data_IF_225954964411
#
_entry.id   IF_225954964411
#
_cell.length_a   1.000
_cell.length_b   1.000
_cell.length_c   1.000
_cell.angle_alpha   90.00
_cell.angle_beta   90.00
_cell.angle_gamma   90.00
#
_symmetry.space_group_name_H-M   'P 1'
#
loop_
_entity.id
_entity.type
_entity.pdbx_description
1 polymer ?
#
# COMPACT_ATOMS: atom_id res chain seq x y z
N UNK A 1 20.11 -13.65 7.93
CA UNK A 1 20.34 -12.20 7.70
C UNK A 1 19.66 -11.98 6.40
N UNK A 2 18.71 -10.77 6.67
CA UNK A 2 17.64 -10.93 5.51
C UNK A 2 18.60 -10.06 4.68
N UNK A 3 18.84 -10.58 3.03
CA UNK A 3 19.45 -9.71 2.24
C UNK A 3 18.30 -8.33 1.34
N UNK A 4 18.69 -7.72 1.48
CA UNK A 4 17.36 -6.50 0.73
C UNK A 4 17.62 -5.88 -0.03
N UNK A 5 18.87 -5.27 -0.61
CA UNK A 5 19.20 -4.48 -1.71
C UNK A 5 20.83 -5.21 -2.21
N UNK A 6 20.57 -4.84 -3.80
CA UNK A 6 21.33 -5.19 -5.02
C UNK A 6 22.14 -4.26 -5.06
N UNK A 7 23.85 -4.50 -5.34
CA UNK A 7 24.92 -3.26 -5.09
C UNK A 7 26.14 -3.48 -6.18
N UNK A 8 26.34 -3.29 -7.26
CA UNK A 8 27.41 -3.50 -7.80
C UNK A 8 28.09 -5.08 -7.66
N UNK A 9 27.27 -5.99 -7.80
CA UNK A 9 27.14 -7.27 -7.81
C UNK A 9 27.38 -7.96 -6.77
N UNK A 10 27.27 -7.35 -5.59
CA UNK A 10 27.28 -8.02 -4.48
C UNK A 10 25.61 -7.90 -4.15
N UNK A 11 24.97 -8.87 -2.50
CA UNK A 11 24.51 -8.11 -1.77
C UNK A 11 24.29 -7.36 -1.13
N UNK A 12 24.01 -6.39 -0.61
CA UNK A 12 24.03 -5.20 0.90
C UNK A 12 22.99 -6.03 1.20
N UNK A 13 23.70 -5.67 2.74
CA UNK A 13 22.54 -5.54 3.82
C UNK A 13 22.57 -4.50 5.04
N UNK A 14 22.89 -3.67 4.20
CA UNK A 14 22.80 -2.32 5.00
C UNK A 14 21.93 -1.33 4.01
N UNK A 15 21.03 -0.62 4.74
CA UNK A 15 20.19 0.53 4.13
C UNK A 15 21.05 1.43 3.14
N UNK A 16 20.61 1.67 1.57
CA UNK A 16 21.03 2.28 0.84
C UNK A 16 20.31 3.68 1.09
N UNK A 17 20.50 5.25 1.26
CA UNK A 17 19.55 6.28 0.67
C UNK A 17 19.51 6.54 -0.28
N UNK A 18 18.46 6.76 -0.55
CA UNK A 18 17.94 7.32 -1.78
C UNK A 18 17.77 8.95 -2.14
N UNK A 19 18.91 9.25 -3.30
CA UNK A 19 18.47 10.51 -3.33
C UNK A 19 17.42 11.14 -3.50
N UNK A 20 16.25 10.64 -3.96
CA UNK A 20 15.13 10.73 -4.65
C UNK A 20 13.81 10.91 -3.83
N UNK A 21 14.44 10.15 -2.76
CA UNK A 21 13.19 10.21 -1.27
C UNK A 21 13.34 11.75 -1.36
N UNK A 22 13.66 12.56 -0.38
CA UNK A 22 13.82 13.49 -0.36
C UNK A 22 13.07 14.80 -1.28
N UNK A 23 12.94 14.49 -2.63
CA UNK A 23 12.42 15.54 -3.30
C UNK A 23 11.05 14.90 -3.52
N UNK A 24 10.79 13.43 -3.42
CA UNK A 24 9.32 12.65 -3.54
C UNK A 24 9.08 13.00 -1.79
N UNK A 25 9.52 13.63 -1.15
CA UNK A 25 9.26 13.72 0.32
C UNK A 25 8.43 14.93 0.09
N UNK A 26 8.57 15.60 -0.69
CA UNK A 26 8.49 17.21 -0.51
C UNK A 26 7.21 17.11 -1.37
N UNK A 27 6.78 16.43 -2.60
CA UNK A 27 5.68 16.52 -2.92
C UNK A 27 4.84 15.72 -2.22
N UNK A 28 5.20 14.63 -1.41
CA UNK A 28 3.59 13.83 -0.46
C UNK A 28 2.91 14.35 -0.33
N UNK A 29 2.75 15.64 0.28
CA UNK A 29 1.45 16.39 1.17
C UNK A 29 0.31 16.79 -0.04
N UNK A 30 1.61 17.05 -1.30
CA UNK A 30 0.51 17.87 -2.35
C UNK A 30 -0.36 17.04 -3.05
N UNK A 31 0.42 15.39 -3.33
CA UNK A 31 -0.15 14.56 -3.51
C UNK A 31 -1.11 13.85 -2.89
N UNK A 32 -1.00 13.92 -1.60
CA UNK A 32 -2.29 13.70 -0.57
C UNK A 32 -3.61 14.12 -0.94
N UNK A 33 -3.41 15.68 -0.78
CA UNK A 33 -4.49 16.32 -0.84
C UNK A 33 -5.04 16.17 -2.41
N UNK A 34 -4.80 15.71 -3.41
CA UNK A 34 -5.46 15.38 -4.18
C UNK A 34 -5.90 14.07 -4.84
N UNK A 35 -4.96 13.14 -4.39
CA UNK A 35 -5.30 11.73 -4.35
C UNK A 35 -7.07 11.42 -3.32
N UNK A 36 -7.55 10.90 -4.29
CA UNK A 36 -8.68 10.18 -3.84
C UNK A 36 -8.60 8.51 -3.93
N UNK A 37 -9.34 7.83 -3.20
CA UNK A 37 -9.30 6.05 -3.20
C UNK A 37 -10.16 6.12 -4.25
N UNK A 38 -9.73 5.32 -5.24
CA UNK A 38 -10.27 4.34 -6.65
C UNK A 38 -11.86 3.45 -5.79
N UNK A 39 -11.22 2.80 -4.86
CA UNK A 39 -12.27 1.86 -3.40
C UNK A 39 -13.39 2.48 -2.90
N UNK A 40 -14.12 2.05 -2.67
CA UNK A 40 -15.47 2.57 -2.04
C UNK A 40 -15.98 3.73 -2.17
N UNK A 41 -15.96 4.35 -0.78
CA UNK A 41 -16.98 5.90 -1.00
C UNK A 41 -16.24 6.79 -1.31
N UNK A 42 -14.47 6.78 -1.53
CA UNK A 42 -13.55 7.14 -2.43
C UNK A 42 -12.70 8.74 -1.05
N UNK A 43 -13.41 8.62 0.38
CA UNK A 43 -13.20 9.11 1.64
C UNK A 43 -12.48 8.40 2.72
N UNK A 44 -13.53 6.81 2.63
CA UNK A 44 -12.89 5.93 3.83
C UNK A 44 -12.50 4.71 3.13
N UNK A 45 -12.14 4.06 3.07
CA UNK A 45 -11.85 3.10 2.86
C UNK A 45 -12.12 1.49 4.11
N UNK A 46 -13.12 0.93 3.74
CA UNK A 46 -13.77 -0.49 4.40
C UNK A 46 -12.18 -1.66 4.04
N UNK A 47 -11.82 -2.60 4.52
CA UNK A 47 -10.98 -3.53 4.01
C UNK A 47 -11.32 -4.82 3.74
N UNK A 48 -12.91 -4.66 4.34
CA UNK A 48 -13.82 -6.20 4.10
C UNK A 48 -14.73 -6.13 3.58
N UNK A 49 -15.61 -4.86 3.99
CA UNK A 49 -16.65 -4.70 2.99
C UNK A 49 -16.51 -3.43 1.65
N UNK A 50 -15.31 -3.04 1.02
CA UNK A 50 -15.28 -2.40 0.03
C UNK A 50 -14.91 -3.51 -0.66
N UNK A 51 -15.12 -3.27 -1.99
CA UNK A 51 -15.20 -3.89 -3.16
C UNK A 51 -13.73 -3.79 -3.93
N UNK A 52 -12.88 -4.33 -3.49
CA UNK A 52 -11.24 -4.59 -3.76
C UNK A 52 -11.38 -5.22 -5.64
N UNK A 53 -12.10 -5.76 -5.88
CA UNK A 53 -11.91 -6.72 -7.21
C UNK A 53 -13.53 -6.76 -7.73
N UNK A 54 -13.99 -8.04 -7.82
CA UNK A 54 -15.37 -7.90 -8.52
C UNK A 54 -16.67 -7.75 -7.03
N UNK A 55 -15.98 -8.71 -6.06
CA UNK A 55 -16.44 -8.31 -4.50
C UNK A 55 -15.82 -8.17 -3.91
N UNK A 56 -16.54 -7.83 -2.80
CA UNK A 56 -15.87 -7.63 -1.33
C UNK A 56 -15.01 -9.09 -0.84
N UNK A 57 -13.91 -8.52 0.56
CA UNK A 57 -12.82 -9.51 0.26
C UNK A 57 -13.92 -10.46 1.78
N UNK A 58 -14.65 -10.06 1.78
CA UNK A 58 -15.68 -10.80 3.24
C UNK A 58 -16.37 -11.72 2.29
N UNK A 59 -16.53 -11.39 0.57
CA UNK A 59 -17.36 -12.27 0.49
C UNK A 59 -16.95 -13.70 -0.76
N UNK A 60 -15.88 -13.03 -0.81
CA UNK A 60 -14.61 -14.41 -0.74
C UNK A 60 -13.81 -15.11 -0.29
N UNK A 61 -13.50 -15.01 1.22
CA UNK A 61 -13.92 -15.61 2.18
C UNK A 61 -14.78 -16.13 2.51
N UNK A 62 -15.32 -17.61 2.89
CA UNK A 62 -16.36 -17.55 3.42
C UNK A 62 -16.85 -17.32 5.16
N UNK A 63 -16.43 -16.78 5.11
CA UNK A 63 -16.80 -16.03 6.83
C UNK A 63 -17.95 -16.20 7.22
N UNK A 64 -18.17 -17.03 8.40
CA UNK A 64 -19.56 -17.11 8.90
C UNK A 64 -19.88 -15.75 9.38
N UNK A 65 -21.44 -15.48 9.10
CA UNK A 65 -22.18 -14.42 9.11
C UNK A 65 -22.23 -13.74 10.80
N UNK A 66 -21.57 -14.65 11.37
CA UNK A 66 -21.46 -14.38 12.94
C UNK A 66 -20.80 -13.24 13.21
N UNK A 67 -19.86 -12.93 12.59
CA UNK A 67 -18.75 -12.19 12.67
C UNK A 67 -18.45 -11.34 11.37
N UNK A 68 -19.83 -11.22 10.86
CA UNK A 68 -20.20 -10.07 9.40
C UNK A 68 -20.30 -8.62 9.95
#
# INVERSE_FOLDING_TARGET
MRARFWSKGSIITYYKHSSLWSGLRSMIPSVELHARWLLGDGTTINFWRDRWLTSPIVDMIDIPEDVK
#
